data_IF_479393576765
#
_entry.id   IF_479393576765
#
_cell.length_a   1.000
_cell.length_b   1.000
_cell.length_c   1.000
_cell.angle_alpha   90.00
_cell.angle_beta   90.00
_cell.angle_gamma   90.00
#
_symmetry.space_group_name_H-M   'P 1'
#
loop_
_entity.id
_entity.type
_entity.pdbx_description
1 polymer ?
#
# COMPACT_ATOMS: atom_id res chain seq x y z
N UNK A 1 -14.57 4.36 -6.62
CA UNK A 1 -15.24 4.68 -5.99
C UNK A 1 -14.64 6.21 -4.79
N UNK A 2 -13.88 5.36 -3.74
CA UNK A 2 -13.88 6.65 -2.89
C UNK A 2 -12.76 7.66 -2.98
N UNK A 3 -11.74 7.30 -4.07
CA UNK A 3 -11.26 8.55 -4.65
C UNK A 3 -11.66 9.84 -5.28
N UNK A 4 -12.87 9.62 -5.67
CA UNK A 4 -13.87 10.54 -5.88
C UNK A 4 -14.25 11.37 -5.23
N UNK A 5 -14.60 10.70 -3.89
CA UNK A 5 -15.67 10.95 -2.42
C UNK A 5 -14.12 12.10 -2.40
N UNK A 6 -13.41 11.63 -1.99
CA UNK A 6 -11.52 13.00 -1.60
C UNK A 6 -11.94 13.42 -2.33
N UNK A 7 -11.54 13.70 -3.65
CA UNK A 7 -11.14 14.89 -4.64
C UNK A 7 -12.41 15.59 -4.20
N UNK A 8 -13.74 15.37 -4.51
CA UNK A 8 -14.79 16.39 -4.29
C UNK A 8 -14.66 17.08 -3.01
N UNK A 9 -14.43 16.44 -1.63
CA UNK A 9 -14.34 16.99 -0.28
C UNK A 9 -13.12 17.99 -0.69
N UNK A 10 -11.85 17.45 -1.37
CA UNK A 10 -10.83 18.33 -1.36
C UNK A 10 -11.06 19.49 -1.65
N UNK A 11 -11.72 19.50 -3.28
CA UNK A 11 -12.27 20.66 -4.09
C UNK A 11 -13.25 21.94 -3.45
N UNK A 12 -14.28 20.87 -2.85
CA UNK A 12 -15.17 21.72 -1.59
C UNK A 12 -14.54 22.33 -0.90
N UNK A 13 -13.62 21.95 -0.01
CA UNK A 13 -12.68 22.66 1.07
C UNK A 13 -11.15 23.83 0.11
N UNK A 14 -11.37 23.45 -0.86
CA UNK A 14 -10.54 23.98 -1.92
C UNK A 14 -10.99 25.90 -1.70
N UNK A 15 -12.26 25.49 -2.58
CA UNK A 15 -13.08 26.59 -3.01
C UNK A 15 -14.09 27.53 -1.80
N UNK A 16 -13.97 26.82 -0.68
CA UNK A 16 -14.99 27.19 0.48
C UNK A 16 -14.07 27.78 1.89
N UNK A 17 -12.88 27.02 1.55
CA UNK A 17 -12.05 27.50 3.12
C UNK A 17 -10.24 27.86 2.90
N UNK A 18 -10.70 27.97 1.49
CA UNK A 18 -9.02 28.66 1.38
C UNK A 18 -7.94 27.03 1.43
N UNK A 19 -8.69 26.08 1.44
CA UNK A 19 -7.52 25.06 1.94
C UNK A 19 -6.65 24.68 3.35
N UNK A 20 -7.40 25.71 3.98
CA UNK A 20 -6.76 25.51 5.53
C UNK A 20 -6.69 24.50 5.97
N UNK A 21 -7.99 23.32 5.89
CA UNK A 21 -8.39 22.10 6.23
C UNK A 21 -7.50 21.04 5.43
N UNK A 22 -6.76 21.14 4.54
CA UNK A 22 -6.66 20.33 3.19
C UNK A 22 -5.67 19.35 3.94
N UNK A 23 -4.68 19.79 4.53
CA UNK A 23 -3.66 18.81 5.50
C UNK A 23 -4.20 18.12 6.40
N UNK A 24 -5.39 18.77 7.21
CA UNK A 24 -5.51 17.75 7.66
C UNK A 24 -6.69 16.64 7.12
N UNK A 25 -7.41 16.90 5.91
CA UNK A 25 -8.12 15.77 5.83
C UNK A 25 -7.37 14.69 4.23
N UNK A 26 -6.14 15.17 4.14
CA UNK A 26 -4.98 14.64 3.81
C UNK A 26 -3.99 14.02 4.34
N UNK A 27 -3.83 14.14 6.32
CA UNK A 27 -3.35 13.35 6.53
C UNK A 27 -4.76 12.59 7.43
N UNK A 28 -5.92 12.57 7.36
CA UNK A 28 -6.71 11.70 8.20
C UNK A 28 -6.93 10.56 6.76
N UNK A 29 -7.22 10.68 5.72
CA UNK A 29 -7.21 9.71 4.70
C UNK A 29 -5.73 9.10 4.15
N UNK A 30 -4.55 9.37 4.42
CA UNK A 30 -3.24 9.00 4.75
C UNK A 30 -3.59 7.95 5.85
N UNK A 31 -3.81 8.32 6.98
CA UNK A 31 -3.88 7.09 8.18
C UNK A 31 -4.95 6.01 7.59
N UNK A 32 -5.52 6.13 7.04
CA UNK A 32 -6.44 4.91 5.99
C UNK A 32 -5.94 3.91 4.57
N UNK A 33 -4.69 4.71 4.32
CA UNK A 33 -4.35 4.18 3.24
C UNK A 33 -2.91 3.48 3.66
N UNK A 34 -2.43 3.87 5.19
CA UNK A 34 -0.60 3.27 5.33
C UNK A 34 -1.35 2.14 5.24
N UNK A 35 -2.02 1.21 6.25
CA UNK A 35 -2.10 -0.01 7.15
C UNK A 35 -2.11 -1.14 5.66
N UNK A 36 -3.09 -0.64 4.67
CA UNK A 36 -3.66 -0.94 3.35
C UNK A 36 -2.36 -1.55 2.26
N UNK A 37 -1.91 -0.60 2.49
CA UNK A 37 -0.17 -0.55 1.73
C UNK A 37 0.75 -1.32 2.75
N UNK A 38 0.89 -1.06 4.10
CA UNK A 38 1.52 -2.14 4.44
C UNK A 38 1.31 -3.57 4.62
N UNK A 39 0.08 -4.29 4.32
CA UNK A 39 -0.72 -5.19 4.53
C UNK A 39 -0.38 -6.03 3.43
N UNK A 40 -0.83 -5.10 2.46
CA UNK A 40 -0.22 -4.82 0.31
C UNK A 40 1.42 -5.63 0.25
N UNK A 41 2.22 -5.01 1.06
CA UNK A 41 3.77 -4.92 0.77
C UNK A 41 4.19 -6.21 1.61
N UNK A 42 4.09 -6.50 2.71
CA UNK A 42 3.79 -7.67 3.94
C UNK A 42 3.87 -9.05 2.77
N UNK A 43 2.31 -9.11 2.06
CA UNK A 43 1.66 -10.33 1.55
C UNK A 43 3.29 -10.24 0.26
N UNK A 44 3.13 -9.03 -0.76
CA UNK A 44 4.09 -9.47 -1.78
C UNK A 44 5.57 -9.62 -1.13
N UNK A 45 6.01 -9.12 -0.31
CA UNK A 45 7.53 -9.72 0.47
C UNK A 45 7.81 -10.56 0.88
N UNK A 46 6.74 -12.02 1.54
CA UNK A 46 6.38 -12.50 2.11
C UNK A 46 6.10 -13.73 0.31
N UNK A 47 5.52 -13.33 -0.38
CA UNK A 47 5.70 -14.12 -1.69
C UNK A 47 6.89 -14.31 -2.29
N UNK A 48 7.44 -13.41 -2.31
CA UNK A 48 9.19 -12.99 -2.97
C UNK A 48 9.63 -14.26 -2.15
N UNK A 49 10.07 -13.89 -0.58
CA UNK A 49 10.83 -15.17 -0.11
C UNK A 49 10.01 -16.55 -0.28
N UNK A 50 8.70 -16.74 0.05
CA UNK A 50 8.67 -17.78 -0.55
C UNK A 50 8.67 -18.49 -1.79
N UNK A 51 9.11 -17.68 -3.30
CA UNK A 51 9.43 -18.24 -3.95
C UNK A 51 10.84 -18.19 -4.19
N UNK A 52 11.67 -17.27 -3.74
CA UNK A 52 13.22 -17.35 -3.43
C UNK A 52 13.44 -18.80 -2.68
N UNK A 53 12.70 -19.11 -1.54
CA UNK A 53 12.76 -20.41 -1.17
C UNK A 53 12.54 -21.96 -1.85
N UNK A 54 11.88 -21.86 -2.45
CA UNK A 54 11.39 -23.16 -3.30
C UNK A 54 12.29 -23.02 -4.87
N UNK A 55 12.95 -21.95 -5.39
CA UNK A 55 14.09 -21.60 -5.74
C UNK A 55 15.04 -22.45 -5.62
N UNK A 56 15.32 -22.17 -4.23
CA UNK A 56 16.67 -23.07 -3.71
C UNK A 56 16.68 -24.60 -3.51
N UNK A 57 15.51 -24.80 -3.01
CA UNK A 57 15.47 -26.47 -2.63
C UNK A 57 15.29 -26.37 -4.49
N UNK A 58 14.51 -26.21 -5.23
CA UNK A 58 14.81 -26.70 -6.49
C UNK A 58 16.35 -27.19 -7.35
N UNK A 59 16.76 -26.18 -6.70
CA UNK A 59 18.53 -25.89 -7.38
C UNK A 59 19.52 -26.78 -6.12
N UNK A 60 18.89 -27.71 -5.53
CA UNK A 60 19.96 -28.99 -4.40
C UNK A 60 20.29 -29.86 -5.68
N UNK A 61 21.45 -30.19 -6.19
CA UNK A 61 22.09 -31.03 -6.21
C UNK A 61 22.11 -32.62 -6.09
N UNK A 62 21.31 -33.21 -6.84
CA UNK A 62 21.13 -34.99 -6.24
C UNK A 62 22.64 -35.06 -6.23
N UNK A 63 22.86 -35.38 -4.95
CA UNK A 63 23.92 -36.45 -4.21
C UNK A 63 23.33 -37.77 -4.70
N UNK A 64 24.18 -38.21 -5.49
CA UNK A 64 24.42 -39.81 -6.20
C UNK A 64 24.96 -39.83 -5.22
N UNK A 65 24.63 -40.69 -4.15
CA UNK A 65 24.97 -41.62 -3.63
C UNK A 65 25.21 -42.78 -4.34
#
# INVERSE_FOLDING_TARGET
>A
MYACLISALVIVDIFNNKGVNILNNIKESWAVFTPIITLSLGYMFGRVEASHAANKESVKPINKD
#
